data_IF_714191638833
#
_entry.id   IF_714191638833
#
_cell.length_a   1.000
_cell.length_b   1.000
_cell.length_c   1.000
_cell.angle_alpha   90.00
_cell.angle_beta   90.00
_cell.angle_gamma   90.00
#
_symmetry.space_group_name_H-M   'P 1'
#
loop_
_entity.id
_entity.type
_entity.pdbx_description
1 polymer ?
#
# COMPACT_ATOMS: atom_id res chain seq x y z
N UNK A 1 27.73 -18.72 32.79
CA UNK A 1 27.54 -18.17 31.48
C UNK A 1 25.79 -18.54 30.93
N UNK A 2 25.02 -17.45 30.86
CA UNK A 2 24.04 -17.51 30.78
C UNK A 2 23.57 -17.27 29.47
N UNK A 3 23.20 -18.79 28.37
CA UNK A 3 23.23 -18.34 27.18
C UNK A 3 21.79 -17.55 26.58
N UNK A 4 21.99 -16.16 26.10
CA UNK A 4 21.21 -15.33 25.54
C UNK A 4 20.51 -16.49 24.57
N UNK A 5 19.77 -17.49 24.13
CA UNK A 5 19.01 -18.20 23.07
C UNK A 5 18.18 -16.90 22.46
N UNK A 6 18.37 -17.13 21.24
CA UNK A 6 17.94 -16.15 20.29
C UNK A 6 16.46 -16.35 20.40
N UNK A 7 15.85 -15.37 20.35
CA UNK A 7 13.96 -15.92 19.88
C UNK A 7 13.78 -15.42 18.76
N UNK A 8 14.38 -16.63 17.61
CA UNK A 8 14.04 -16.07 16.71
C UNK A 8 12.43 -16.19 17.12
N UNK A 9 11.67 -15.56 15.99
CA UNK A 9 10.73 -15.04 16.05
C UNK A 9 9.65 -16.67 15.92
N UNK A 10 8.57 -16.83 16.09
CA UNK A 10 7.87 -18.37 15.79
C UNK A 10 7.47 -17.98 14.52
N UNK A 11 7.64 -19.18 13.74
CA UNK A 11 7.48 -19.00 12.29
C UNK A 11 6.53 -18.02 12.03
N UNK A 12 4.93 -18.09 12.62
CA UNK A 12 4.08 -17.22 12.40
C UNK A 12 4.68 -15.95 12.39
N UNK A 13 5.22 -15.56 13.02
CA UNK A 13 5.50 -13.84 12.88
C UNK A 13 6.03 -13.61 12.10
N UNK A 14 7.07 -14.13 11.57
CA UNK A 14 7.49 -14.22 9.84
C UNK A 14 6.87 -13.73 8.53
N UNK A 15 5.85 -14.83 8.75
CA UNK A 15 4.54 -14.92 7.41
C UNK A 15 3.76 -13.73 8.12
N UNK A 16 3.46 -13.45 9.14
CA UNK A 16 2.49 -12.22 9.18
C UNK A 16 2.98 -10.95 8.73
N UNK A 17 4.81 -11.02 8.85
CA UNK A 17 5.24 -9.48 8.76
C UNK A 17 5.32 -9.26 7.29
N UNK A 18 6.04 -10.86 6.21
CA UNK A 18 5.51 -10.78 4.86
C UNK A 18 3.69 -10.34 4.30
N UNK A 19 3.10 -10.96 4.68
CA UNK A 19 1.74 -10.25 4.37
C UNK A 19 1.39 -8.92 4.42
N UNK A 20 1.74 -8.29 5.80
CA UNK A 20 1.45 -7.07 6.21
C UNK A 20 2.14 -6.12 4.67
N UNK A 21 3.69 -6.39 4.87
CA UNK A 21 4.29 -6.15 3.41
C UNK A 21 3.67 -5.89 2.19
N UNK A 22 3.43 -6.63 1.75
CA UNK A 22 2.52 -7.23 0.44
C UNK A 22 1.27 -6.60 0.93
N UNK A 23 0.64 -6.64 1.39
CA UNK A 23 -0.60 -5.60 2.03
C UNK A 23 -0.31 -4.10 1.89
N UNK A 24 0.79 -3.80 2.42
CA UNK A 24 0.86 -2.33 2.12
C UNK A 24 1.34 -1.63 1.44
N UNK A 25 2.03 -2.58 0.90
CA UNK A 25 2.64 -2.10 -0.91
C UNK A 25 1.45 -1.97 -1.67
N UNK A 26 0.42 -2.67 -1.67
CA UNK A 26 -0.76 -3.64 -2.89
C UNK A 26 -1.53 -1.78 -2.68
N UNK A 27 -1.58 -1.17 -1.37
CA UNK A 27 -2.28 0.25 -1.06
C UNK A 27 -1.09 1.40 -1.23
N UNK A 28 -0.30 1.22 -1.03
CA UNK A 28 0.51 2.75 -0.72
C UNK A 28 0.76 2.71 -2.30
N UNK A 29 1.33 1.97 -2.97
CA UNK A 29 1.63 2.34 -4.57
C UNK A 29 0.40 2.78 -5.63
N UNK A 30 -0.39 2.40 -5.36
CA UNK A 30 -1.78 2.83 -6.13
C UNK A 30 -1.74 4.39 -5.50
N UNK A 31 -1.95 4.45 -4.39
CA UNK A 31 -2.03 6.03 -3.53
C UNK A 31 -1.13 6.81 -3.65
N UNK A 32 -0.09 6.83 -3.79
CA UNK A 32 1.22 7.25 -4.23
C UNK A 32 1.00 7.70 -5.50
N UNK A 33 0.96 6.37 -6.49
CA UNK A 33 1.03 6.66 -7.54
C UNK A 33 0.31 8.34 -8.85
N UNK A 34 -1.10 7.54 -7.78
CA UNK A 34 -2.71 8.65 -8.30
C UNK A 34 -2.44 9.94 -7.49
N UNK A 35 -1.80 10.19 -6.35
CA UNK A 35 -1.73 11.36 -5.37
C UNK A 35 -0.39 11.93 -6.48
N UNK A 36 0.56 11.24 -7.27
CA UNK A 36 1.82 11.70 -7.59
C UNK A 36 1.39 12.63 -8.79
N UNK A 37 0.13 11.54 -9.46
CA UNK A 37 -0.16 11.92 -11.06
C UNK A 37 -0.80 13.27 -10.75
N UNK A 38 -1.82 13.43 -9.70
CA UNK A 38 -2.64 14.69 -10.00
C UNK A 38 -1.90 15.40 -9.13
N UNK A 39 -1.03 15.55 -8.56
CA UNK A 39 0.07 16.47 -8.21
C UNK A 39 0.97 17.31 -9.51
N UNK A 40 0.87 16.14 -10.05
CA UNK A 40 1.71 16.61 -11.20
C UNK A 40 0.70 17.39 -12.47
N UNK A 41 -0.50 17.33 -12.52
CA UNK A 41 -1.59 17.61 -13.44
C UNK A 41 -1.63 19.17 -12.63
N UNK A 42 -2.04 19.06 -11.30
CA UNK A 42 -2.08 20.25 -10.78
C UNK A 42 -0.73 21.25 -10.85
N UNK A 43 0.25 21.08 -11.23
CA UNK A 43 0.99 21.53 -11.48
C UNK A 43 1.66 22.09 -12.94
N UNK A 44 0.90 21.24 -13.31
CA UNK A 44 0.75 21.70 -15.00
C UNK A 44 -0.03 22.34 -15.57
N UNK A 45 -1.37 22.72 -15.02
CA UNK A 45 -2.60 23.16 -15.25
C UNK A 45 -2.79 24.48 -14.40
N UNK A 46 -1.98 24.87 -13.48
CA UNK A 46 -1.72 25.44 -12.22
C UNK A 46 -3.65 26.00 -11.71
N UNK A 47 -3.87 24.49 -11.38
CA UNK A 47 -4.93 24.77 -10.44
C UNK A 47 -4.68 24.07 -9.43
N UNK A 48 -5.54 25.35 -8.79
CA UNK A 48 -5.68 24.41 -6.94
C UNK A 48 -5.69 22.94 -6.66
N UNK A 49 -5.13 22.56 -5.46
CA UNK A 49 -4.84 20.82 -5.60
C UNK A 49 -6.34 19.81 -6.15
N UNK A 50 -7.25 19.82 -6.93
CA UNK A 50 -7.93 18.98 -7.08
C UNK A 50 -7.90 17.73 -7.89
N UNK A 51 -6.85 17.70 -8.58
CA UNK A 51 -6.71 16.47 -9.61
C UNK A 51 -5.65 15.69 -8.51
N UNK A 52 -4.67 16.45 -7.20
CA UNK A 52 -4.25 15.11 -6.21
C UNK A 52 -5.21 14.82 -5.23
N UNK A 53 -6.40 15.99 -4.75
CA UNK A 53 -7.70 14.60 -4.61
C UNK A 53 -8.58 13.89 -5.07
N UNK A 54 -8.72 14.14 -6.51
CA UNK A 54 -9.10 13.20 -7.41
C UNK A 54 -8.69 11.91 -7.27
N UNK A 55 -7.38 12.33 -7.66
CA UNK A 55 -6.30 10.89 -7.36
C UNK A 55 -6.64 10.35 -6.34
N UNK A 56 -6.12 10.87 -5.25
CA UNK A 56 -6.33 10.10 -3.69
C UNK A 56 -7.92 9.68 -3.51
N UNK A 57 -9.18 9.39 -4.33
CA UNK A 57 -10.31 9.57 -3.95
C UNK A 57 -10.47 7.78 -5.07
N UNK A 58 -9.61 8.71 -6.32
CA UNK A 58 -9.50 7.06 -7.52
C UNK A 58 -8.50 5.78 -6.83
N UNK A 59 -8.12 6.50 -6.04
CA UNK A 59 -6.59 5.48 -5.54
C UNK A 59 -7.18 4.40 -4.60
N UNK A 60 -8.25 5.10 -3.63
CA UNK A 60 -9.39 4.20 -3.08
C UNK A 60 -10.34 2.43 -3.56
N UNK A 61 -11.12 2.76 -4.47
CA UNK A 61 -11.62 2.04 -5.18
C UNK A 61 -10.27 0.57 -5.98
N UNK A 62 -9.33 1.69 -6.65
CA UNK A 62 -8.26 0.89 -7.56
C UNK A 62 -7.07 -0.09 -6.35
N UNK A 63 -7.57 0.56 -5.01
CA UNK A 63 -6.73 -0.52 -4.25
C UNK A 63 -7.67 -1.54 -3.13
N UNK A 64 -9.03 -1.12 -3.12
CA UNK A 64 -9.67 -2.23 -2.97
C UNK A 64 -10.39 -3.37 -4.27
N UNK A 65 -9.57 -3.02 -5.35
CA UNK A 65 -10.02 -3.98 -6.39
C UNK A 65 -8.66 -4.92 -7.01
N UNK A 66 -7.74 -4.06 -6.64
CA UNK A 66 -6.29 -4.96 -6.44
C UNK A 66 -5.97 -5.97 -4.99
N UNK A 67 -6.42 -5.21 -4.00
CA UNK A 67 -6.73 -5.96 -2.52
C UNK A 67 -7.53 -6.99 -2.96
N UNK A 68 -8.96 -7.12 -3.38
CA UNK A 68 -9.75 -7.86 -3.53
C UNK A 68 -9.56 -9.38 -4.32
N UNK A 69 -9.02 -8.73 -5.01
CA UNK A 69 -8.43 -9.58 -6.46
C UNK A 69 -6.85 -11.00 -5.87
N UNK A 70 -6.67 -9.97 -5.41
CA UNK A 70 -4.98 -10.86 -4.45
C UNK A 70 -5.94 -11.95 -3.78
N UNK A 71 -6.97 -11.32 -2.35
CA UNK A 71 -7.85 -12.08 -1.23
C UNK A 71 -8.20 -13.21 -1.89
N UNK A 72 -8.76 -13.23 -3.61
CA UNK A 72 -9.60 -14.34 -4.02
C UNK A 72 -9.11 -15.01 -4.59
N UNK A 73 -7.58 -14.69 -4.73
CA UNK A 73 -7.03 -16.01 -5.12
C UNK A 73 -6.07 -17.17 -3.91
N UNK A 74 -6.12 -16.44 -2.54
CA UNK A 74 -5.81 -17.33 -1.25
C UNK A 74 -7.04 -17.81 -0.68
N UNK A 75 -8.05 -17.35 -1.02
CA UNK A 75 -9.62 -18.27 -0.71
C UNK A 75 -9.60 -18.89 -1.68
#
# INVERSE_FOLDING_TARGET
MNKLGSKTPPAGMREAVGLAWQLGYAIALPIVGFVLVGKLADQVFDTAPWFLFLGLIVSLPVSFLILYRKLKKFL
#
